data_IF_316060837935
#
_entry.id   IF_316060837935
#
_cell.length_a   1.000
_cell.length_b   1.000
_cell.length_c   1.000
_cell.angle_alpha   90.00
_cell.angle_beta   90.00
_cell.angle_gamma   90.00
#
_symmetry.space_group_name_H-M   'P 1'
#
loop_
_entity.id
_entity.type
_entity.pdbx_description
1 polymer ?
#
# COMPACT_ATOMS: atom_id res chain seq x y z
N UNK A 1 2.34 2.38 16.54
CA UNK A 1 1.47 1.10 17.37
C UNK A 1 2.66 0.27 18.60
N UNK A 2 3.50 0.06 17.92
CA UNK A 2 3.97 -0.95 18.54
C UNK A 2 5.04 -0.24 20.03
N UNK A 3 5.28 1.06 19.70
CA UNK A 3 5.48 1.97 20.65
C UNK A 3 4.65 2.46 21.65
N UNK A 4 3.60 1.97 21.26
CA UNK A 4 2.09 1.97 22.00
C UNK A 4 2.23 0.54 23.35
N UNK A 5 3.11 -0.17 23.03
CA UNK A 5 2.73 -1.50 23.81
C UNK A 5 2.23 -2.57 22.95
N UNK A 6 1.80 -2.18 22.09
CA UNK A 6 0.68 -3.29 20.90
C UNK A 6 1.77 -4.50 20.46
N UNK A 7 1.46 -5.59 20.61
CA UNK A 7 2.36 -6.64 19.78
C UNK A 7 1.39 -6.84 18.15
N UNK A 8 2.12 -6.58 17.36
CA UNK A 8 1.77 -6.41 15.97
C UNK A 8 2.69 -7.69 15.14
N UNK A 9 1.95 -8.36 14.36
CA UNK A 9 2.51 -9.62 14.01
C UNK A 9 2.10 -9.30 12.28
N UNK A 10 3.23 -9.00 11.47
CA UNK A 10 3.20 -8.50 10.31
C UNK A 10 2.92 -9.48 9.35
N UNK A 11 2.18 -9.10 8.20
CA UNK A 11 1.49 -10.40 7.08
C UNK A 11 1.57 -9.54 6.18
N UNK A 12 1.77 -10.58 4.99
CA UNK A 12 1.71 -9.95 3.38
C UNK A 12 0.97 -11.20 3.12
N UNK A 13 0.36 -10.45 1.88
CA UNK A 13 0.07 -11.44 0.96
C UNK A 13 0.65 -12.39 -0.07
N UNK A 14 1.53 -11.29 -0.65
CA UNK A 14 3.09 -11.46 -1.28
C UNK A 14 4.10 -11.28 -0.79
N UNK A 15 5.28 -12.63 -1.16
CA UNK A 15 6.19 -12.13 -0.69
C UNK A 15 6.99 -11.10 -1.86
N UNK A 16 7.49 -10.21 -1.74
CA UNK A 16 8.61 -9.93 -2.91
C UNK A 16 9.85 -10.34 -2.77
N UNK A 17 10.46 -10.21 -3.95
CA UNK A 17 12.22 -10.73 -4.48
C UNK A 17 12.78 -9.84 -3.40
N UNK A 18 13.96 -11.05 -3.40
CA UNK A 18 14.94 -10.31 -2.47
C UNK A 18 15.55 -8.79 -2.61
N UNK A 19 15.97 -8.42 -3.88
CA UNK A 19 16.43 -7.30 -4.29
C UNK A 19 15.29 -6.12 -4.13
N UNK A 20 14.58 -6.18 -3.94
CA UNK A 20 13.78 -5.08 -3.49
C UNK A 20 13.57 -4.24 -2.27
N UNK A 21 14.53 -5.41 -1.21
CA UNK A 21 14.79 -4.63 0.39
C UNK A 21 16.25 -3.79 0.63
N UNK A 22 16.18 -2.97 0.36
CA UNK A 22 17.61 -2.00 0.35
C UNK A 22 17.77 -1.97 1.78
N UNK A 23 16.99 -1.69 2.60
CA UNK A 23 17.21 -1.13 3.50
C UNK A 23 17.32 -2.65 5.42
N UNK A 24 18.19 -1.82 6.38
CA UNK A 24 18.16 -3.02 7.34
C UNK A 24 16.94 -3.19 7.66
N UNK A 25 16.23 -1.88 8.12
CA UNK A 25 15.34 -2.46 8.44
C UNK A 25 13.74 -3.00 7.54
N UNK A 26 14.13 -2.93 6.46
CA UNK A 26 13.43 -3.76 5.38
C UNK A 26 13.38 -4.94 5.20
N UNK A 27 14.69 -5.49 5.65
CA UNK A 27 15.02 -6.80 5.76
C UNK A 27 14.60 -7.49 6.88
N UNK A 28 14.65 -6.58 8.19
CA UNK A 28 14.37 -7.45 9.59
C UNK A 28 12.97 -7.72 9.28
N UNK A 29 12.15 -6.44 8.98
CA UNK A 29 10.41 -6.44 8.62
C UNK A 29 10.21 -7.72 7.73
N UNK A 30 10.76 -8.12 6.32
CA UNK A 30 10.89 -9.47 5.80
C UNK A 30 10.83 -10.44 6.96
N UNK A 31 11.69 -10.82 7.62
CA UNK A 31 12.13 -11.92 8.12
C UNK A 31 10.65 -12.25 9.48
N UNK A 32 10.08 -11.12 9.85
CA UNK A 32 8.84 -11.12 10.48
C UNK A 32 7.80 -11.48 9.90
N UNK A 33 7.79 -11.01 8.76
CA UNK A 33 6.68 -11.19 7.99
C UNK A 33 6.23 -12.39 7.92
N UNK A 34 4.86 -13.20 8.30
CA UNK A 34 3.99 -14.32 7.87
C UNK A 34 3.70 -13.77 6.33
N UNK A 35 4.31 -14.53 4.98
CA UNK A 35 3.29 -14.70 3.80
C UNK A 35 2.47 -15.64 3.08
N UNK A 36 1.59 -15.15 3.30
CA UNK A 36 0.36 -15.79 3.36
C UNK A 36 0.40 -16.80 2.02
N UNK A 37 0.81 -16.53 0.70
CA UNK A 37 0.38 -17.15 -0.82
C UNK A 37 1.38 -17.94 -0.72
N UNK A 38 3.20 -18.02 -0.62
CA UNK A 38 4.06 -19.27 -0.37
C UNK A 38 3.35 -20.21 0.81
N UNK A 39 2.32 -19.89 1.99
CA UNK A 39 2.48 -20.68 2.69
C UNK A 39 1.06 -21.48 2.10
N UNK A 40 0.16 -20.43 1.37
CA UNK A 40 -0.93 -21.27 0.78
C UNK A 40 -0.51 -22.47 -0.30
N UNK A 41 0.49 -22.36 -1.34
CA UNK A 41 0.86 -23.14 -2.11
C UNK A 41 1.20 -24.54 -1.69
N UNK A 42 1.54 -25.09 -0.73
CA UNK A 42 1.78 -25.95 0.70
C UNK A 42 0.51 -26.83 0.58
N UNK A 43 0.08 -27.37 -0.13
CA UNK A 43 -1.47 -28.57 -0.40
C UNK A 43 -1.93 -29.01 1.10
N UNK A 44 -0.82 -29.36 2.38
CA UNK A 44 -0.98 -30.42 3.42
C UNK A 44 -1.46 -28.72 3.95
N UNK A 45 -0.48 -28.15 4.28
CA UNK A 45 -0.99 -26.87 5.09
C UNK A 45 -1.86 -26.04 4.72
N UNK A 46 -2.66 -25.87 3.46
CA UNK A 46 -3.82 -25.56 3.37
C UNK A 46 -5.03 -26.33 3.50
N UNK A 47 -4.84 -27.58 3.08
CA UNK A 47 -6.44 -28.67 3.29
C UNK A 47 -6.10 -28.39 5.01
N UNK A 48 -5.05 -28.34 5.87
CA UNK A 48 -5.06 -28.39 7.14
C UNK A 48 -5.44 -27.36 7.88
N UNK A 49 -5.69 -26.14 7.24
CA UNK A 49 -6.15 -24.84 7.73
C UNK A 49 -7.34 -24.91 7.58
N UNK A 50 -8.28 -25.10 6.73
CA UNK A 50 -9.28 -24.93 6.11
C UNK A 50 -9.96 -26.00 6.60
N UNK A 51 -9.61 -27.10 6.78
CA UNK A 51 -9.74 -28.60 7.80
C UNK A 51 -10.06 -27.87 9.19
N UNK A 52 -9.33 -27.10 10.09
CA UNK A 52 -9.44 -26.74 11.52
C UNK A 52 -10.55 -25.80 11.43
N UNK A 53 -10.60 -25.08 10.41
CA UNK A 53 -11.50 -23.70 10.10
C UNK A 53 -12.93 -24.30 9.97
N UNK A 54 -13.17 -25.30 9.18
CA UNK A 54 -14.45 -26.31 9.17
C UNK A 54 -14.66 -26.87 10.35
N UNK A 55 -14.25 -27.31 10.92
CA UNK A 55 -14.44 -28.07 12.39
C UNK A 55 -14.71 -27.25 13.50
N UNK A 56 -13.89 -26.09 13.65
CA UNK A 56 -14.35 -25.55 14.58
C UNK A 56 -15.77 -24.27 14.54
N UNK A 57 -16.17 -24.65 13.13
CA UNK A 57 -17.86 -23.81 12.82
C UNK A 57 -18.06 -24.01 11.17
N UNK A 58 -18.85 -25.31 11.23
CA UNK A 58 -18.58 -25.28 9.76
C UNK A 58 -19.65 -24.20 8.73
N UNK A 59 -20.73 -23.67 10.00
CA UNK A 59 -21.39 -22.52 9.63
C UNK A 59 -21.03 -21.49 9.39
N UNK A 60 -19.70 -21.15 10.17
CA UNK A 60 -19.03 -19.60 9.38
C UNK A 60 -18.03 -20.04 8.18
N UNK A 61 -17.76 -21.12 8.02
CA UNK A 61 -16.78 -21.36 6.84
C UNK A 61 -17.87 -21.46 5.60
N UNK A 62 -18.52 -21.78 5.61
CA UNK A 62 -19.70 -21.96 4.29
C UNK A 62 -20.43 -20.41 4.03
N UNK A 63 -20.85 -19.47 5.49
CA UNK A 63 -21.07 -18.17 5.70
C UNK A 63 -19.83 -17.57 4.41
N UNK A 64 -18.86 -17.75 5.13
CA UNK A 64 -17.51 -16.98 4.53
C UNK A 64 -17.54 -17.19 3.38
N UNK A 65 -17.22 -18.34 2.54
CA UNK A 65 -17.57 -19.15 1.26
C UNK A 65 -18.67 -18.64 0.24
N UNK A 66 -19.50 -18.31 0.62
CA UNK A 66 -20.61 -18.01 0.32
C UNK A 66 -20.45 -16.09 -0.02
N UNK A 67 -19.75 -15.23 1.12
CA UNK A 67 -19.45 -13.83 1.07
C UNK A 67 -18.53 -13.92 0.00
N UNK A 68 -17.46 -14.96 -0.08
CA UNK A 68 -16.55 -14.50 -1.23
C UNK A 68 -17.20 -14.69 -2.48
N UNK A 69 -18.11 -15.68 -2.56
CA UNK A 69 -19.10 -15.70 -3.64
C UNK A 69 -19.88 -14.42 -4.11
N UNK A 70 -20.30 -13.58 -2.91
CA UNK A 70 -21.06 -12.69 -3.53
C UNK A 70 -20.19 -11.26 -3.61
N UNK A 71 -18.98 -11.24 -2.81
CA UNK A 71 -17.73 -10.14 -3.38
C UNK A 71 -17.60 -10.38 -4.50
N UNK A 72 -17.50 -10.75 -5.34
CA UNK A 72 -16.94 -11.32 -6.73
C UNK A 72 -18.08 -10.01 -7.66
N UNK A 73 -16.83 -9.46 -8.84
CA UNK A 73 -17.70 -8.69 -9.85
C UNK A 73 -18.14 -9.90 -10.97
N UNK A 74 -19.05 -9.41 -12.08
CA UNK A 74 -19.66 -10.55 -12.77
C UNK A 74 -18.36 -11.71 -13.27
N UNK A 75 -18.48 -12.30 -14.15
CA UNK A 75 -17.76 -13.59 -14.73
C UNK A 75 -16.80 -14.65 -13.99
N UNK A 76 -16.77 -15.38 -14.93
CA UNK A 76 -16.24 -16.86 -13.69
C UNK A 76 -14.76 -16.48 -13.53
N UNK A 77 -14.08 -15.24 -14.46
CA UNK A 77 -12.16 -15.33 -13.74
C UNK A 77 -12.86 -14.28 -12.37
N UNK A 78 -13.42 -13.66 -11.93
CA UNK A 78 -13.77 -13.08 -11.21
C UNK A 78 -14.23 -13.63 -9.67
N UNK A 79 -14.86 -15.31 -9.88
CA UNK A 79 -15.74 -16.20 -9.66
C UNK A 79 -14.21 -16.82 -9.02
N UNK A 80 -13.24 -17.66 -9.78
CA UNK A 80 -11.69 -18.24 -9.75
C UNK A 80 -11.26 -17.32 -8.21
N UNK A 81 -10.98 -15.47 -8.98
CA UNK A 81 -10.10 -14.93 -8.04
C UNK A 81 -10.76 -15.05 -6.74
N UNK A 82 -11.86 -15.11 -6.23
CA UNK A 82 -12.90 -14.93 -4.88
C UNK A 82 -12.38 -16.36 -4.47
N UNK A 83 -12.71 -17.48 -4.81
CA UNK A 83 -11.98 -18.58 -4.52
C UNK A 83 -10.68 -19.24 -3.88
N UNK A 84 -9.96 -18.32 -4.84
CA UNK A 84 -8.24 -18.14 -4.44
C UNK A 84 -8.35 -17.54 -3.02
N UNK A 85 -8.64 -15.99 -3.50
CA UNK A 85 -8.66 -15.23 -2.04
C UNK A 85 -9.39 -15.94 -0.82
N UNK A 86 -10.52 -16.75 -0.68
CA UNK A 86 -10.65 -17.47 0.25
C UNK A 86 -9.97 -18.60 1.03
N UNK A 87 -8.98 -18.94 -0.12
CA UNK A 87 -8.27 -20.56 0.21
C UNK A 87 -7.39 -19.79 0.56
N UNK A 88 -6.59 -18.58 0.88
CA UNK A 88 -5.69 -18.00 1.00
C UNK A 88 -6.11 -17.45 2.57
N UNK A 89 -7.04 -16.79 2.65
CA UNK A 89 -8.01 -16.68 3.77
C UNK A 89 -7.81 -17.53 5.33
N UNK A 90 -8.32 -19.02 4.73
CA UNK A 90 -8.18 -20.04 5.46
C UNK A 90 -6.87 -20.33 6.09
N UNK A 91 -5.77 -19.97 5.58
CA UNK A 91 -4.27 -20.13 5.88
C UNK A 91 -4.04 -18.93 6.91
N UNK A 92 -4.58 -17.47 6.35
CA UNK A 92 -4.58 -16.47 7.35
C UNK A 92 -5.09 -17.10 8.46
N UNK A 93 -6.40 -16.86 8.45
CA UNK A 93 -6.61 -16.74 9.62
C UNK A 93 -6.49 -18.16 10.42
N UNK A 94 -5.94 -19.29 10.30
CA UNK A 94 -5.21 -20.13 11.20
C UNK A 94 -3.94 -19.91 11.58
N UNK A 95 -3.39 -18.57 11.03
CA UNK A 95 -2.05 -18.26 11.20
C UNK A 95 -2.70 -16.75 12.30
N UNK A 96 -3.81 -16.39 12.23
CA UNK A 96 -4.24 -15.34 13.40
C UNK A 96 -4.70 -16.13 14.65
N UNK A 97 -5.35 -16.88 14.16
CA UNK A 97 -5.72 -17.97 15.69
C UNK A 97 -4.41 -18.47 16.38
N UNK A 98 -3.51 -19.13 15.90
CA UNK A 98 -2.13 -19.89 16.34
C UNK A 98 -1.67 -18.42 17.38
N UNK A 99 -1.53 -17.09 16.64
CA UNK A 99 -1.04 -16.20 17.22
C UNK A 99 -1.80 -15.25 18.26
N UNK A 100 -2.96 -15.71 18.28
CA UNK A 100 -4.12 -15.26 19.31
C UNK A 100 -3.97 -13.87 19.04
N UNK A 101 -4.24 -13.23 17.55
CA UNK A 101 -4.99 -11.86 16.86
C UNK A 101 -6.06 -11.92 17.58
N UNK A 102 -6.26 -10.42 18.27
CA UNK A 102 -7.26 -9.98 18.46
C UNK A 102 -8.32 -9.18 17.50
N UNK A 103 -7.19 -8.54 16.70
CA UNK A 103 -7.89 -7.64 15.00
C UNK A 103 -6.96 -7.73 14.54
N UNK A 104 -7.30 -8.09 12.93
CA UNK A 104 -6.61 -7.40 11.88
C UNK A 104 -7.03 -6.25 10.96
N UNK A 105 -5.85 -5.63 11.05
CA UNK A 105 -5.77 -4.05 10.19
C UNK A 105 -5.40 -4.94 9.09
N UNK A 106 -5.63 -4.12 7.96
CA UNK A 106 -5.10 -3.75 6.35
C UNK A 106 -4.81 -2.61 5.90
N UNK A 107 -4.35 -2.55 4.65
CA UNK A 107 -3.53 -1.47 3.97
C UNK A 107 -3.93 -1.77 2.60
N UNK A 108 -5.07 -1.00 2.06
CA UNK A 108 -5.53 -0.72 0.59
C UNK A 108 -6.91 -1.92 0.91
N UNK A 109 -7.74 -1.41 0.11
CA UNK A 109 -9.10 -1.73 -0.21
C UNK A 109 -9.11 -2.47 -1.14
N UNK A 110 -7.92 -3.10 -1.79
CA UNK A 110 -7.93 -4.00 -2.76
C UNK A 110 -8.10 -5.93 -3.05
N UNK A 111 -7.20 -6.64 -3.87
CA UNK A 111 -7.49 -8.40 -2.94
C UNK A 111 -6.56 -8.44 -1.88
N UNK A 112 -5.87 -7.96 -1.48
CA UNK A 112 -5.19 -8.31 0.04
C UNK A 112 -6.21 -7.70 1.49
N UNK A 113 -7.34 -6.88 1.08
CA UNK A 113 -8.60 -6.72 1.58
C UNK A 113 -9.25 -7.85 1.43
N UNK A 114 -9.69 -8.07 0.29
CA UNK A 114 -10.97 -9.71 0.31
C UNK A 114 -10.20 -10.43 0.55
N UNK A 115 -8.98 -10.80 1.04
CA UNK A 115 -8.48 -11.97 2.13
C UNK A 115 -8.44 -11.38 3.28
N UNK A 116 -8.23 -10.44 3.59
CA UNK A 116 -8.27 -10.23 4.79
C UNK A 116 -9.77 -9.96 5.78
N UNK A 117 -10.45 -9.62 4.77
CA UNK A 117 -11.92 -9.50 5.70
C UNK A 117 -12.69 -11.16 5.83
N UNK A 118 -12.16 -11.90 5.07
CA UNK A 118 -12.40 -13.60 4.65
C UNK A 118 -12.25 -14.17 5.82
N UNK A 119 -10.86 -13.80 5.95
CA UNK A 119 -9.64 -14.22 7.16
C UNK A 119 -10.53 -13.94 8.68
N UNK A 120 -10.55 -12.38 8.63
CA UNK A 120 -11.15 -12.12 9.69
C UNK A 120 -12.58 -12.74 10.41
N UNK A 121 -13.20 -13.15 8.94
CA UNK A 121 -14.86 -13.71 9.15
C UNK A 121 -14.56 -15.10 10.11
N UNK A 122 -13.42 -15.46 9.09
CA UNK A 122 -13.14 -17.41 9.66
C UNK A 122 -12.27 -17.08 11.08
N UNK A 123 -12.06 -16.01 11.27
CA UNK A 123 -11.17 -16.74 12.63
C UNK A 123 -11.99 -15.34 13.85
N UNK A 124 -13.11 -15.11 13.13
CA UNK A 124 -13.74 -14.46 13.94
C UNK A 124 -13.58 -13.15 15.26
N UNK A 125 -12.64 -12.56 14.96
CA UNK A 125 -12.25 -11.27 14.88
C UNK A 125 -12.24 -9.59 14.19
N UNK A 126 -12.54 -8.65 15.11
CA UNK A 126 -12.67 -7.84 14.05
C UNK A 126 -11.88 -7.35 13.04
N UNK A 127 -12.35 -6.66 11.52
CA UNK A 127 -11.70 -6.57 10.69
C UNK A 127 -11.78 -4.77 10.52
N UNK A 128 -10.68 -4.02 10.11
CA UNK A 128 -10.32 -2.71 9.25
C UNK A 128 -9.61 -2.61 8.68
N UNK A 129 -9.53 -1.62 7.62
CA UNK A 129 -8.63 -1.14 6.94
C UNK A 129 -8.23 0.43 6.76
N UNK A 130 -7.41 0.62 5.96
CA UNK A 130 -6.69 2.00 6.07
C UNK A 130 -6.62 2.13 4.43
N UNK A 131 -7.40 2.83 3.48
CA UNK A 131 -6.92 3.01 2.03
C UNK A 131 -6.37 4.42 1.80
N UNK A 132 -5.41 3.94 0.78
CA UNK A 132 -4.15 5.08 0.52
C UNK A 132 -4.32 6.02 -0.43
N UNK A 133 -5.28 5.44 -1.52
CA UNK A 133 -5.00 5.88 -3.22
C UNK A 133 -5.60 5.73 -3.76
N UNK A 134 -6.32 6.80 -4.87
CA UNK A 134 -7.67 6.71 -5.39
C UNK A 134 -7.84 5.54 -6.50
N UNK A 135 -6.90 4.62 -6.75
CA UNK A 135 -6.91 3.57 -7.77
C UNK A 135 -7.95 3.02 -7.49
N UNK A 136 -8.11 2.21 -5.93
CA UNK A 136 -9.70 1.65 -5.44
C UNK A 136 -11.06 2.33 -6.31
N UNK A 137 -10.85 3.66 -6.58
CA UNK A 137 -12.54 3.96 -6.90
C UNK A 137 -12.37 4.03 -8.20
N UNK A 138 -11.87 3.65 -8.74
CA UNK A 138 -11.94 3.43 -10.26
C UNK A 138 -12.26 1.98 -10.61
N UNK A 139 -12.30 1.43 -9.55
CA UNK A 139 -12.79 -0.22 -9.78
C UNK A 139 -13.84 -0.80 -8.48
N UNK A 140 -14.32 -0.01 -8.22
CA UNK A 140 -15.27 0.03 -6.96
C UNK A 140 -16.11 -1.56 -6.81
N UNK A 141 -16.74 -2.17 -7.74
CA UNK A 141 -17.20 -3.44 -7.94
C UNK A 141 -16.42 -4.83 -7.66
N UNK A 142 -15.47 -4.38 -8.61
CA UNK A 142 -14.08 -5.15 -8.73
C UNK A 142 -13.85 -5.56 -7.09
N UNK A 143 -13.83 -4.85 -6.30
CA UNK A 143 -12.75 -4.71 -5.14
C UNK A 143 -14.30 -4.95 -4.23
N UNK A 144 -15.28 -4.86 -4.44
CA UNK A 144 -16.66 -5.09 -3.30
C UNK A 144 -16.54 -3.84 -2.21
N UNK A 145 -15.67 -2.93 -2.87
CA UNK A 145 -15.72 -2.00 -1.13
C UNK A 145 -16.68 -1.40 -0.72
N UNK A 146 -18.11 -1.58 -0.76
CA UNK A 146 -19.13 -1.41 0.18
C UNK A 146 -19.37 -2.21 0.95
N UNK A 147 -18.77 -3.98 0.29
CA UNK A 147 -19.44 -4.99 1.45
C UNK A 147 -18.25 -5.11 2.65
N UNK A 148 -17.17 -4.58 2.14
CA UNK A 148 -15.50 -4.08 2.97
C UNK A 148 -15.72 -3.27 3.94
N UNK A 149 -16.37 -1.92 3.91
CA UNK A 149 -16.74 -1.19 4.42
C UNK A 149 -17.94 -1.24 5.71
N UNK A 150 -18.80 -2.24 4.86
CA UNK A 150 -19.79 -2.77 6.01
C UNK A 150 -19.91 -3.77 7.19
N UNK A 151 -18.79 -4.31 6.70
CA UNK A 151 -17.83 -5.26 7.07
C UNK A 151 -16.73 -4.84 8.62
N UNK A 152 -16.18 -3.72 7.82
CA UNK A 152 -15.01 -3.25 8.82
C UNK A 152 -15.69 -2.59 9.85
N UNK A 153 -14.82 -2.71 11.31
CA UNK A 153 -15.20 -2.21 12.44
C UNK A 153 -14.92 -0.55 12.29
N UNK A 154 -13.82 -0.31 11.64
CA UNK A 154 -13.49 0.99 11.49
C UNK A 154 -13.06 1.07 10.14
N UNK A 155 -13.01 2.24 9.00
CA UNK A 155 -12.48 2.62 7.74
C UNK A 155 -11.22 3.87 8.33
N UNK A 156 -10.36 3.91 7.89
CA UNK A 156 -8.97 4.52 7.79
C UNK A 156 -8.89 5.51 6.46
N UNK A 157 -9.76 6.53 6.18
CA UNK A 157 -9.60 7.67 5.01
C UNK A 157 -8.06 8.11 5.47
N UNK A 158 -7.13 8.44 3.90
CA UNK A 158 -5.91 9.45 4.58
C UNK A 158 -6.24 10.66 4.58
N UNK A 159 -7.09 11.06 3.81
CA UNK A 159 -7.15 12.49 3.80
C UNK A 159 -9.11 12.75 3.33
N UNK A 160 -9.53 14.09 3.41
CA UNK A 160 -11.09 14.06 3.26
C UNK A 160 -11.37 14.15 1.82
N UNK A 161 -10.37 13.88 0.73
CA UNK A 161 -10.87 13.43 -0.47
C UNK A 161 -11.23 11.84 0.03
N UNK A 162 -10.11 10.93 -0.03
CA UNK A 162 -10.48 9.95 0.54
C UNK A 162 -11.75 9.70 1.38
N UNK A 163 -12.31 9.69 2.35
CA UNK A 163 -12.95 10.00 3.08
C UNK A 163 -14.51 10.44 2.22
N UNK A 164 -14.57 11.39 1.45
CA UNK A 164 -15.32 11.39 0.79
C UNK A 164 -16.31 10.49 -0.19
N UNK A 165 -14.93 10.42 -1.25
CA UNK A 165 -15.20 9.03 -2.17
C UNK A 165 -15.27 7.12 -1.49
N UNK A 166 -14.77 7.03 0.02
CA UNK A 166 -15.39 6.16 0.84
C UNK A 166 -16.81 6.39 0.89
N UNK A 167 -17.34 7.59 1.84
CA UNK A 167 -18.84 8.23 1.95
C UNK A 167 -19.61 7.62 0.42
N UNK A 168 -19.22 8.02 -0.85
CA UNK A 168 -19.36 8.01 -2.25
C UNK A 168 -20.60 6.54 -2.27
N UNK A 169 -19.47 5.53 -2.41
CA UNK A 169 -19.79 4.08 -2.40
C UNK A 169 -19.99 3.09 -1.65
N UNK A 170 -20.67 3.82 -0.28
CA UNK A 170 -21.13 3.11 0.91
C UNK A 170 -22.26 3.56 1.42
N UNK A 171 -22.89 2.84 1.99
CA UNK A 171 -24.81 3.06 2.56
C UNK A 171 -23.82 4.34 3.53
N UNK A 172 -24.62 5.20 3.34
CA UNK A 172 -24.71 6.44 5.21
C UNK A 172 -24.97 5.75 6.13
N UNK A 173 -25.41 4.82 6.69
CA UNK A 173 -25.28 3.92 8.44
C UNK A 173 -24.04 3.47 8.63
N UNK A 174 -23.12 3.48 8.14
CA UNK A 174 -21.66 3.05 8.01
C UNK A 174 -21.06 4.70 7.59
N UNK A 175 -21.07 5.25 7.49
CA UNK A 175 -20.24 6.88 7.43
C UNK A 175 -19.24 7.14 8.80
N UNK A 176 -20.09 6.67 10.20
CA UNK A 176 -19.31 6.88 11.23
C UNK A 176 -18.03 6.13 11.67
N UNK A 177 -18.20 5.10 10.66
CA UNK A 177 -17.03 4.24 10.52
C UNK A 177 -15.55 4.65 10.09
N UNK A 178 -16.12 6.00 9.09
CA UNK A 178 -15.00 6.30 8.38
C UNK A 178 -14.72 7.76 8.96
N UNK A 179 -13.10 7.35 9.53
CA UNK A 179 -12.39 8.17 10.37
C UNK A 179 -10.95 8.78 9.22
N UNK A 180 -10.64 10.04 9.59
CA UNK A 180 -9.41 10.39 8.52
C UNK A 180 -8.13 10.34 9.87
N UNK A 181 -7.06 9.90 9.30
CA UNK A 181 -5.63 9.36 9.93
C UNK A 181 -4.96 9.72 9.18
N UNK A 182 -4.05 10.71 8.58
CA UNK A 182 -3.18 11.42 7.81
C UNK A 182 -2.05 10.70 8.07
N UNK A 183 -1.37 10.45 6.53
CA UNK A 183 0.14 9.55 6.59
C UNK A 183 1.09 10.68 7.31
N UNK A 184 1.82 10.71 8.34
CA UNK A 184 2.49 11.28 8.83
C UNK A 184 4.07 10.79 8.68
N UNK A 185 4.73 12.23 8.77
CA UNK A 185 6.54 11.73 8.67
C UNK A 185 7.05 12.53 10.43
N UNK A 186 8.48 12.49 10.62
CA UNK A 186 8.95 12.41 11.92
C UNK A 186 8.95 14.12 11.41
N UNK A 187 8.63 15.34 11.93
CA UNK A 187 9.17 16.77 11.57
C UNK A 187 10.93 17.00 11.94
N UNK A 188 10.94 16.24 12.85
CA UNK A 188 12.24 16.60 13.64
C UNK A 188 13.45 15.77 12.49
N UNK A 189 13.23 15.24 11.79
CA UNK A 189 13.90 14.20 10.61
C UNK A 189 14.24 15.02 9.25
N UNK A 190 12.99 16.13 9.39
CA UNK A 190 13.57 16.83 8.08
C UNK A 190 13.99 18.40 8.66
N UNK A 191 15.00 18.49 9.05
CA UNK A 191 15.60 19.77 8.87
C UNK A 191 16.01 20.48 7.92
N UNK A 192 15.28 22.04 8.21
CA UNK A 192 15.92 22.95 6.70
C UNK A 192 17.22 23.14 7.55
N UNK A 193 18.68 23.34 6.06
CA UNK A 193 19.44 23.87 5.96
C UNK A 193 19.22 25.48 5.76
N UNK A 194 19.23 26.68 6.55
CA UNK A 194 19.40 27.47 6.30
C UNK A 194 20.54 28.27 5.41
N UNK A 195 21.72 27.60 4.76
CA UNK A 195 22.31 28.55 3.76
C UNK A 195 22.42 27.66 2.72
N UNK A 196 20.83 27.26 1.73
CA UNK A 196 20.36 27.07 1.16
C UNK A 196 20.27 28.21 -0.35
N UNK A 197 20.83 28.63 -1.30
CA UNK A 197 20.83 29.71 -1.94
C UNK A 197 19.42 29.64 -2.38
N UNK A 198 17.98 28.94 -2.95
CA UNK A 198 17.11 28.46 -3.19
C UNK A 198 17.00 28.26 -4.68
N UNK A 199 18.38 27.60 -4.89
CA UNK A 199 18.38 27.40 -6.72
C UNK A 199 18.34 25.86 -6.75
N UNK A 200 18.52 25.72 -5.78
CA UNK A 200 18.48 23.63 -6.00
C UNK A 200 16.83 22.95 -5.81
N UNK A 201 16.77 22.34 -6.99
CA UNK A 201 15.14 21.68 -6.82
C UNK A 201 15.69 19.91 -6.15
N UNK A 202 14.49 19.80 -5.69
CA UNK A 202 14.68 17.99 -5.13
C UNK A 202 13.62 17.49 -5.41
N UNK A 203 13.45 16.53 -6.18
CA UNK A 203 11.93 15.25 -5.73
C UNK A 203 12.48 14.50 -5.64
N UNK A 204 11.63 13.72 -4.87
CA UNK A 204 12.03 12.36 -4.06
C UNK A 204 10.85 11.81 -4.24
N UNK A 205 10.56 10.70 -4.71
CA UNK A 205 9.76 9.65 -4.90
C UNK A 205 9.95 8.82 -6.04
N UNK A 206 8.95 7.31 -6.36
CA UNK A 206 8.82 6.42 -7.76
C UNK A 206 8.58 7.48 -8.58
N UNK A 207 9.58 7.64 -9.53
CA UNK A 207 9.49 8.19 -11.10
C UNK A 207 8.23 7.18 -11.82
N UNK A 208 6.85 7.73 -11.84
CA UNK A 208 5.65 6.99 -12.05
C UNK A 208 4.53 8.38 -12.47
N UNK A 209 3.96 8.36 -13.68
CA UNK A 209 3.30 9.40 -13.53
C UNK A 209 2.40 9.65 -13.49
N UNK A 210 2.15 9.42 -12.42
CA UNK A 210 0.97 10.20 -11.06
C UNK A 210 1.78 10.93 -10.54
N UNK A 211 3.31 10.73 -10.22
CA UNK A 211 3.87 11.83 -9.57
C UNK A 211 4.54 12.75 -10.03
N UNK A 212 4.48 13.30 -11.12
CA UNK A 212 4.76 14.32 -11.90
C UNK A 212 5.69 14.49 -12.41
N UNK A 213 6.82 13.79 -12.62
CA UNK A 213 8.16 13.74 -12.78
C UNK A 213 8.08 14.24 -14.35
N UNK A 214 7.58 13.98 -15.49
CA UNK A 214 7.67 14.93 -16.61
C UNK A 214 7.34 16.23 -16.16
N UNK A 215 6.35 16.42 -16.17
CA UNK A 215 5.90 17.94 -15.80
C UNK A 215 6.90 18.85 -14.85
N UNK A 216 7.25 18.12 -14.33
CA UNK A 216 8.53 18.77 -13.05
C UNK A 216 9.57 19.35 -14.10
N UNK A 217 10.12 18.79 -15.30
CA UNK A 217 11.28 18.64 -16.04
C UNK A 217 10.86 20.20 -16.92
N UNK A 218 9.59 19.52 -17.06
CA UNK A 218 8.93 20.74 -18.28
C UNK A 218 8.87 22.24 -17.77
N UNK A 219 8.24 22.25 -16.45
CA UNK A 219 8.63 23.10 -15.13
C UNK A 219 9.90 24.14 -14.90
N UNK A 220 11.16 23.22 -14.94
CA UNK A 220 12.26 23.25 -14.57
C UNK A 220 12.96 23.80 -15.75
N UNK A 221 12.33 23.24 -17.11
CA UNK A 221 13.21 24.33 -18.32
C UNK A 221 12.58 25.87 -18.37
N UNK A 222 11.55 26.35 -17.93
CA UNK A 222 11.15 27.24 -17.52
C UNK A 222 11.61 28.30 -17.04
N UNK A 223 12.14 27.30 -15.67
CA UNK A 223 12.76 28.25 -14.44
C UNK A 223 13.97 28.64 -14.74
N UNK A 224 14.71 27.54 -15.97
CA UNK A 224 16.43 27.49 -16.48
C UNK A 224 15.98 29.07 -17.03
N UNK A 225 15.04 29.46 -17.76
CA UNK A 225 15.16 31.16 -18.28
C UNK A 225 15.21 31.72 -17.09
N UNK A 226 15.16 31.89 -16.17
CA UNK A 226 15.69 33.06 -15.09
C UNK A 226 16.30 32.90 -14.22
N UNK A 227 16.83 31.64 -14.06
CA UNK A 227 17.28 31.27 -13.59
C UNK A 227 18.54 29.92 -13.89
N UNK A 228 19.58 30.99 -14.73
CA UNK A 228 20.31 29.09 -15.47
C UNK A 228 21.33 28.31 -14.66
N UNK A 229 21.55 28.73 -13.60
CA UNK A 229 22.09 28.19 -12.51
C UNK A 229 21.44 27.43 -11.73
N UNK A 230 20.10 26.82 -11.73
CA UNK A 230 19.17 26.03 -11.13
C UNK A 230 19.71 25.02 -11.39
N UNK A 231 19.40 23.91 -10.58
CA UNK A 231 19.45 22.53 -10.95
C UNK A 231 18.51 21.40 -10.66
N UNK A 232 18.18 20.74 -10.85
CA UNK A 232 17.25 19.49 -10.48
C UNK A 232 17.78 17.99 -9.93
N UNK A 233 17.09 17.41 -8.78
CA UNK A 233 17.72 16.39 -8.55
C UNK A 233 16.59 15.44 -8.10
N UNK A 234 16.49 14.30 -9.05
CA UNK A 234 15.57 13.32 -9.00
C UNK A 234 15.63 12.36 -8.24
N UNK A 235 15.53 11.69 -6.83
CA UNK A 235 15.91 10.80 -6.30
C UNK A 235 14.54 9.81 -6.38
N UNK A 236 14.74 8.60 -6.97
CA UNK A 236 13.87 7.58 -7.49
C UNK A 236 13.89 6.76 -8.68
N UNK A 237 13.48 6.20 -8.80
CA UNK A 237 13.39 5.13 -9.57
C UNK A 237 11.65 4.87 -10.42
N UNK A 238 11.58 4.60 -11.34
CA UNK A 238 10.59 3.96 -12.00
C UNK A 238 10.39 4.07 -13.40
N UNK A 239 9.07 3.48 -13.96
CA UNK A 239 8.73 3.57 -15.44
C UNK A 239 8.53 4.66 -16.16
N UNK A 240 8.36 5.65 -15.55
CA UNK A 240 8.46 6.80 -16.36
C UNK A 240 10.10 7.87 -16.44
N UNK A 241 11.07 7.00 -15.67
CA UNK A 241 12.03 7.52 -15.69
C UNK A 241 12.93 7.72 -17.39
N UNK A 242 12.70 6.56 -18.06
CA UNK A 242 13.50 7.00 -19.43
C UNK A 242 12.34 8.09 -20.22
N UNK A 243 11.55 8.08 -19.96
CA UNK A 243 10.65 9.08 -20.86
C UNK A 243 11.28 10.91 -20.29
N UNK A 244 11.22 10.53 -18.35
CA UNK A 244 12.21 12.17 -18.34
C UNK A 244 13.24 12.14 -18.51
N UNK A 245 13.99 11.28 -19.06
CA UNK A 245 15.76 11.89 -19.49
C UNK A 245 15.82 11.89 -20.90
N UNK A 246 14.55 11.50 -21.66
CA UNK A 246 14.11 11.55 -23.14
C UNK A 246 14.07 13.16 -23.26
N UNK A 247 13.14 13.51 -22.74
CA UNK A 247 12.16 14.89 -22.38
C UNK A 247 13.25 16.08 -21.84
N UNK A 248 14.05 15.50 -20.93
CA UNK A 248 15.14 16.64 -20.36
C UNK A 248 15.82 16.85 -21.83
N UNK A 249 16.08 16.31 -21.87
CA UNK A 249 17.61 16.10 -23.57
C UNK A 249 16.63 16.86 -24.52
N UNK A 250 15.33 16.55 -24.53
CA UNK A 250 14.74 17.26 -26.31
C UNK A 250 14.37 18.81 -25.53
N UNK A 251 14.38 18.87 -24.31
CA UNK A 251 14.03 20.49 -23.71
C UNK A 251 15.75 21.24 -23.55
N UNK A 252 16.74 20.38 -23.59
CA UNK A 252 18.39 21.09 -23.66
C UNK A 252 18.79 21.24 -22.45
N UNK A 253 18.47 20.39 -21.39
CA UNK A 253 18.50 20.87 -19.93
C UNK A 253 18.90 19.62 -18.83
N UNK A 254 19.51 18.99 -19.72
CA UNK A 254 20.20 17.65 -19.25
C UNK A 254 21.37 18.09 -18.29
N UNK A 255 21.63 18.75 -18.61
CA UNK A 255 23.27 19.48 -17.89
C UNK A 255 22.47 19.60 -16.40
N UNK A 256 21.90 20.37 -16.28
CA UNK A 256 20.87 20.65 -15.29
C UNK A 256 19.86 19.69 -14.34
N UNK A 257 19.64 18.71 -14.70
CA UNK A 257 18.84 17.58 -14.43
C UNK A 257 19.71 16.64 -14.07
N UNK A 258 19.79 16.00 -12.76
CA UNK A 258 20.63 14.64 -11.95
C UNK A 258 19.63 13.46 -12.04
N UNK A 259 19.31 12.30 -12.48
CA UNK A 259 18.66 11.22 -12.03
C UNK A 259 19.82 10.38 -11.19
N UNK A 260 19.68 10.53 -9.52
CA UNK A 260 20.00 10.28 -8.72
C UNK A 260 19.28 8.67 -8.35
N UNK A 261 18.88 8.39 -9.13
CA UNK A 261 18.11 6.96 -8.39
C UNK A 261 17.51 6.70 -7.34
N UNK A 262 17.59 5.26 -6.98
CA UNK A 262 17.25 5.04 -5.30
C UNK A 262 18.17 5.10 -4.78
N UNK A 263 17.64 6.03 -3.62
CA UNK A 263 18.43 6.55 -2.45
C UNK A 263 18.26 5.92 -1.24
N UNK A 264 18.85 5.74 -0.02
CA UNK A 264 18.43 4.70 1.06
C UNK A 264 18.28 5.60 1.95
N UNK A 265 19.16 7.07 1.79
CA UNK A 265 19.18 8.12 3.00
C UNK A 265 18.97 9.02 2.05
N UNK A 266 17.89 9.48 1.44
CA UNK A 266 17.72 10.80 0.74
C UNK A 266 18.03 12.06 1.54
N UNK A 267 17.70 12.03 2.75
CA UNK A 267 18.02 13.31 3.71
C UNK A 267 19.14 13.56 3.89
N UNK A 268 20.24 12.82 4.41
CA UNK A 268 21.88 12.99 4.29
C UNK A 268 22.27 13.24 2.96
N UNK A 269 22.31 12.79 2.19
CA UNK A 269 22.75 12.85 0.48
C UNK A 269 22.23 14.10 -0.10
N UNK A 270 21.13 14.79 -0.09
CA UNK A 270 20.94 16.06 -0.12
C UNK A 270 21.55 17.26 0.60
N UNK A 271 21.93 16.87 1.89
CA UNK A 271 22.38 17.88 2.61
C UNK A 271 24.63 17.77 2.61
N UNK A 272 24.74 17.04 1.99
CA UNK A 272 26.39 16.58 1.32
C UNK A 272 26.54 17.16 0.16
N UNK A 273 25.43 17.15 -0.47
CA UNK A 273 25.81 17.56 -2.34
C UNK A 273 25.71 19.37 -1.70
N UNK A 274 25.53 19.53 -0.97
CA UNK A 274 25.66 21.19 -0.55
C UNK A 274 26.67 22.04 -0.38
N UNK A 275 27.53 21.43 0.00
CA UNK A 275 28.94 22.18 -0.48
C UNK A 275 29.94 21.70 -1.72
#
# INVERSE_FOLDING_TARGET
>A
VRASGVRVIPCSIRQPPEAEFKGQEERRARAETFYVKPAARNPLRLLAAHGRAFLRSTAIWAKTLALAVRMRSPGVKALIWQLFYFLEAGVLADHLHRNRVRHLHNHFGNSSCSVAVLAAELARIPFSFTEHGPAIFFEVDRWALPEKIARAAFVVAITHFCRSQLMLFSDPRHWDKITIVHCGVDPAAYRRDPGGNGKRVAFVGRLDPVKGALLLIEAMATVLKAHPDATLTLAGDGPARAGAEARAKALGIETAVRFAGFMTQVLEQFRTDSD
#
